data_IF_714956468969
#
_entry.id   IF_714956468969
#
_cell.length_a   1.000
_cell.length_b   1.000
_cell.length_c   1.000
_cell.angle_alpha   90.00
_cell.angle_beta   90.00
_cell.angle_gamma   90.00
#
_symmetry.space_group_name_H-M   'P 1'
#
loop_
_entity.id
_entity.type
_entity.pdbx_description
1 polymer ?
#
# COMPACT_ATOMS: atom_id res chain seq x y z
N UNK A 1 9.55 -3.71 11.72
CA UNK A 1 8.65 -3.01 12.80
C UNK A 1 7.00 -4.36 12.65
N UNK A 2 6.73 -4.53 11.53
CA UNK A 2 5.80 -5.73 11.16
C UNK A 2 5.69 -6.91 11.32
N UNK A 3 7.32 -7.11 11.43
CA UNK A 3 7.71 -8.47 11.78
C UNK A 3 7.37 -8.94 13.59
N UNK A 4 8.17 -7.91 14.09
CA UNK A 4 7.33 -7.80 15.72
C UNK A 4 6.17 -8.00 16.38
N UNK A 5 5.47 -6.75 15.04
CA UNK A 5 3.65 -7.13 15.41
C UNK A 5 3.27 -8.86 15.40
N UNK A 6 3.57 -9.39 14.28
CA UNK A 6 3.15 -10.61 13.98
C UNK A 6 3.87 -11.39 14.52
N UNK A 7 4.68 -11.37 15.39
CA UNK A 7 5.46 -12.37 16.87
C UNK A 7 4.35 -13.16 17.40
N UNK A 8 3.63 -12.13 17.60
CA UNK A 8 2.38 -12.11 18.87
C UNK A 8 0.91 -11.76 18.70
N UNK A 9 0.97 -10.95 17.69
CA UNK A 9 -0.65 -10.93 17.43
C UNK A 9 -0.58 -11.28 15.94
N UNK A 10 -2.65 -12.23 15.82
CA UNK A 10 -2.77 -12.82 14.95
C UNK A 10 -2.85 -11.93 13.75
N UNK A 11 -3.07 -12.02 12.49
CA UNK A 11 -3.12 -11.03 11.66
C UNK A 11 -4.29 -9.92 11.11
N UNK A 12 -5.31 -10.62 11.06
CA UNK A 12 -6.61 -10.05 11.20
C UNK A 12 -7.05 -8.58 12.46
N UNK A 13 -6.99 -10.07 13.46
CA UNK A 13 -6.57 -9.15 15.02
C UNK A 13 -5.59 -8.09 14.86
N UNK A 14 -4.64 -7.69 14.47
CA UNK A 14 -3.72 -7.20 14.16
C UNK A 14 -4.40 -5.76 12.88
N UNK A 15 -4.60 -6.18 12.38
CA UNK A 15 -5.55 -5.36 11.30
C UNK A 15 -6.47 -4.49 11.90
N UNK A 16 -7.45 -5.23 12.55
CA UNK A 16 -8.79 -4.78 13.07
C UNK A 16 -8.31 -3.51 14.27
N UNK A 17 -7.48 -4.08 15.04
CA UNK A 17 -7.34 -3.10 16.07
C UNK A 17 -6.81 -1.77 16.07
N UNK A 18 -5.82 -1.84 14.58
CA UNK A 18 -5.03 -1.35 13.82
C UNK A 18 -5.92 0.18 13.17
N UNK A 19 -6.92 -0.31 12.87
CA UNK A 19 -8.38 0.49 12.19
C UNK A 19 -8.89 0.95 13.15
N UNK A 20 -9.57 0.51 14.19
CA UNK A 20 -10.07 1.09 15.44
C UNK A 20 -9.04 2.11 16.09
N UNK A 21 -8.16 2.00 16.38
CA UNK A 21 -6.49 3.08 17.12
C UNK A 21 -6.74 3.89 15.81
N UNK A 22 -6.95 3.83 14.37
CA UNK A 22 -7.06 4.82 13.53
C UNK A 22 -8.00 5.66 13.12
N UNK A 23 -9.05 5.41 13.69
CA UNK A 23 -10.04 5.94 13.54
C UNK A 23 -10.51 6.63 14.99
N UNK A 24 -10.43 6.35 16.35
CA UNK A 24 -10.37 6.98 17.54
C UNK A 24 -9.54 7.72 17.27
N UNK A 25 -8.19 7.92 16.67
CA UNK A 25 -6.83 9.03 17.49
C UNK A 25 -7.50 10.19 16.03
N UNK A 26 -8.08 9.96 14.67
CA UNK A 26 -8.60 10.89 13.74
C UNK A 26 -9.69 11.43 14.01
N UNK A 27 -10.79 10.80 13.96
CA UNK A 27 -12.38 11.08 14.06
C UNK A 27 -12.48 12.56 14.71
N UNK A 28 -12.05 13.04 15.59
CA UNK A 28 -12.31 13.89 16.57
C UNK A 28 -11.67 15.16 16.06
N UNK A 29 -10.65 14.71 15.02
CA UNK A 29 -9.90 16.14 14.73
C UNK A 29 -10.27 16.63 12.90
N UNK A 30 -11.21 15.94 12.58
CA UNK A 30 -11.92 15.49 10.94
C UNK A 30 -13.23 15.66 10.84
N UNK A 31 -13.51 16.93 9.69
CA UNK A 31 -14.64 17.09 9.06
C UNK A 31 -15.79 15.64 9.14
N UNK A 32 -16.84 15.76 9.49
CA UNK A 32 -17.83 14.85 9.06
C UNK A 32 -17.54 14.88 7.02
N UNK A 33 -18.00 13.62 6.56
CA UNK A 33 -18.29 13.62 5.06
C UNK A 33 -19.77 14.28 4.83
N UNK A 34 -19.56 14.82 3.52
CA UNK A 34 -21.01 15.06 2.60
C UNK A 34 -21.77 13.82 2.20
N UNK A 35 -22.95 14.05 1.90
CA UNK A 35 -23.42 12.49 1.64
C UNK A 35 -23.00 11.96 -0.18
N UNK A 36 -22.21 13.25 -0.28
CA UNK A 36 -21.47 12.36 -1.70
C UNK A 36 -20.97 11.71 -1.55
N UNK A 37 -19.84 12.15 -0.27
CA UNK A 37 -18.68 11.46 0.17
C UNK A 37 -18.79 9.79 0.26
N UNK A 38 -19.89 9.74 0.89
CA UNK A 38 -20.58 8.57 2.02
C UNK A 38 -20.16 6.74 0.95
N UNK A 39 -20.58 7.26 -0.31
CA UNK A 39 -20.75 6.02 -1.35
C UNK A 39 -19.20 5.65 -2.21
N UNK A 40 -18.57 7.05 -1.89
CA UNK A 40 -16.80 6.62 -2.49
C UNK A 40 -15.97 6.17 -1.29
N UNK A 41 -16.06 6.67 -0.39
CA UNK A 41 -15.75 6.23 1.23
C UNK A 41 -16.09 4.80 1.13
N UNK A 42 -17.17 4.32 0.97
CA UNK A 42 -17.43 3.09 1.39
C UNK A 42 -16.69 2.16 0.34
N UNK A 43 -16.98 2.53 -1.09
CA UNK A 43 -15.81 1.79 -1.62
C UNK A 43 -14.64 1.68 -1.89
N UNK A 44 -14.15 2.83 -1.54
CA UNK A 44 -12.83 2.74 -0.51
C UNK A 44 -12.15 2.00 -0.02
N UNK A 45 -13.02 1.90 1.42
CA UNK A 45 -12.97 0.89 2.52
C UNK A 45 -12.93 -0.87 1.95
N UNK A 46 -14.12 -1.17 1.18
CA UNK A 46 -14.34 -2.07 0.28
C UNK A 46 -12.46 -2.69 -0.54
N UNK A 47 -12.39 -1.79 -1.31
CA UNK A 47 -11.05 -2.01 -2.00
C UNK A 47 -9.81 -2.50 -1.41
N UNK A 48 -10.00 -1.34 0.02
CA UNK A 48 -8.09 -0.82 0.83
C UNK A 48 -8.79 -2.32 1.69
N UNK A 49 -9.68 -2.88 2.45
CA UNK A 49 -9.81 -3.65 3.80
C UNK A 49 -10.19 -4.91 3.40
N UNK A 50 -11.17 -5.42 2.70
CA UNK A 50 -11.24 -6.63 2.52
C UNK A 50 -10.12 -7.24 0.74
N UNK A 51 -10.24 -6.22 -0.24
CA UNK A 51 -9.67 -6.41 -1.60
C UNK A 51 -8.43 -5.89 -1.07
N UNK A 52 -7.92 -5.21 -0.61
CA UNK A 52 -6.31 -5.05 -0.51
C UNK A 52 -5.93 -6.25 0.71
N UNK A 53 -5.63 -5.60 1.85
CA UNK A 53 -5.77 -6.35 3.43
C UNK A 53 -5.93 -8.02 2.90
N UNK A 54 -6.95 -7.99 2.99
CA UNK A 54 -7.78 -9.63 2.91
C UNK A 54 -7.08 -10.24 1.89
N UNK A 55 -7.00 -10.22 0.38
CA UNK A 55 -6.65 -10.55 -0.08
C UNK A 55 -5.06 -11.23 -0.56
N UNK A 56 -4.41 -9.91 0.40
CA UNK A 56 -3.14 -9.90 0.78
C UNK A 56 -2.27 -11.02 1.76
N UNK A 57 -3.28 -10.88 2.89
CA UNK A 57 -3.02 -11.60 3.72
C UNK A 57 -3.81 -13.76 3.19
N UNK A 58 -4.70 -13.83 2.43
CA UNK A 58 -5.10 -14.91 2.07
C UNK A 58 -3.75 -15.43 0.76
N UNK A 59 -3.28 -14.45 0.15
CA UNK A 59 -2.12 -14.55 -0.74
C UNK A 59 -0.76 -15.29 0.31
N UNK A 60 -0.86 -14.78 1.31
CA UNK A 60 0.65 -14.80 2.23
C UNK A 60 0.62 -16.07 2.84
N UNK A 61 -0.41 -16.31 3.55
CA UNK A 61 -0.65 -17.89 3.96
C UNK A 61 -0.91 -19.18 2.97
N UNK A 62 -0.85 -18.67 1.72
CA UNK A 62 -1.03 -19.54 1.02
C UNK A 62 0.52 -19.96 -0.27
N UNK A 63 1.50 -19.03 0.63
CA UNK A 63 2.90 -19.06 0.03
C UNK A 63 3.80 -19.55 0.85
N UNK A 64 4.59 -20.72 0.41
CA UNK A 64 6.17 -21.05 0.84
C UNK A 64 7.05 -19.18 0.58
N UNK A 65 7.06 -18.65 -0.01
CA UNK A 65 7.96 -17.40 -0.86
C UNK A 65 6.87 -15.97 -0.58
N UNK A 66 7.31 -15.53 1.39
CA UNK A 66 6.94 -13.95 1.45
C UNK A 66 7.70 -12.99 0.46
N UNK A 67 8.87 -13.47 0.12
CA UNK A 67 9.71 -12.42 -0.81
C UNK A 67 9.01 -12.42 -1.82
N UNK A 68 8.40 -13.50 -3.00
CA UNK A 68 7.11 -13.62 -3.84
C UNK A 68 6.15 -12.59 -3.61
N UNK A 69 5.67 -12.33 -2.73
CA UNK A 69 4.11 -11.85 -2.67
C UNK A 69 4.93 -10.20 -2.34
N UNK A 70 5.80 -9.84 -1.80
CA UNK A 70 6.26 -8.97 -1.80
C UNK A 70 6.74 -8.12 -3.07
N UNK A 71 6.90 -8.76 -4.26
CA UNK A 71 7.30 -8.16 -5.08
C UNK A 71 6.02 -8.02 -5.90
N UNK A 72 4.73 -9.05 -6.19
CA UNK A 72 3.61 -8.85 -6.74
C UNK A 72 2.77 -8.03 -6.05
N UNK A 73 2.90 -7.15 -5.02
CA UNK A 73 2.30 -6.25 -4.17
C UNK A 73 2.79 -4.78 -4.94
N UNK A 74 4.07 -4.76 -5.75
CA UNK A 74 4.51 -4.06 -6.15
C UNK A 74 3.84 -3.54 -7.86
N UNK A 75 3.20 -4.77 -7.76
CA UNK A 75 2.29 -4.05 -9.06
C UNK A 75 1.27 -3.18 -8.98
N UNK A 76 0.56 -3.24 -7.75
CA UNK A 76 0.26 -2.14 -7.35
C UNK A 76 0.35 -0.56 -7.74
N UNK A 77 1.88 -0.39 -8.82
CA UNK A 77 2.66 0.74 -8.74
C UNK A 77 1.64 0.63 -10.48
N UNK A 78 2.54 0.33 -11.52
CA UNK A 78 2.29 0.00 -12.80
C UNK A 78 0.63 -0.13 -12.86
N UNK A 79 -0.09 -0.51 -11.94
CA UNK A 79 -1.62 -0.74 -12.04
C UNK A 79 -2.17 0.63 -11.70
N UNK A 80 -1.91 1.39 -10.57
CA UNK A 80 -1.84 2.76 -10.53
C UNK A 80 -1.83 3.64 -11.42
N UNK A 81 -0.80 3.70 -12.17
CA UNK A 81 -0.71 4.61 -13.34
C UNK A 81 -1.11 4.36 -14.11
N UNK A 82 -1.21 2.95 -15.10
CA UNK A 82 -2.44 2.50 -15.90
C UNK A 82 -3.61 2.94 -15.32
N UNK A 83 -4.16 3.09 -14.00
CA UNK A 83 -5.70 3.19 -13.97
C UNK A 83 -5.82 4.74 -13.99
N UNK A 84 -5.34 4.99 -13.31
CA UNK A 84 -5.19 6.88 -13.80
C UNK A 84 -5.19 7.16 -14.65
N UNK A 85 -3.94 6.63 -15.85
CA UNK A 85 -4.30 7.08 -17.33
C UNK A 85 -5.50 7.08 -18.01
N UNK A 86 -6.35 5.80 -17.38
CA UNK A 86 -7.38 5.28 -18.00
C UNK A 86 -8.35 6.47 -17.08
N UNK A 87 -8.82 6.31 -15.77
CA UNK A 87 -9.98 7.35 -15.10
C UNK A 87 -9.50 8.83 -15.21
N UNK A 88 -8.44 8.88 -15.48
CA UNK A 88 -8.14 10.65 -15.01
C UNK A 88 -7.32 11.11 -15.99
N UNK A 89 -7.39 10.58 -17.20
CA UNK A 89 -6.12 11.00 -18.71
C UNK A 89 -4.82 11.30 -18.19
N UNK A 90 -4.12 10.51 -17.32
CA UNK A 90 -3.03 11.27 -16.61
C UNK A 90 -2.10 10.25 -17.12
N UNK A 91 -1.88 10.79 -18.42
CA UNK A 91 -0.91 10.09 -19.76
C UNK A 91 0.36 10.28 -18.57
N UNK A 92 1.17 8.98 -18.21
CA UNK A 92 2.56 9.35 -18.17
C UNK A 92 3.59 9.88 -18.71
N UNK A 93 3.49 9.51 -20.20
CA UNK A 93 4.55 9.84 -20.84
C UNK A 93 5.67 9.08 -21.27
N UNK A 94 6.07 8.83 -22.34
CA UNK A 94 6.97 7.61 -22.79
C UNK A 94 8.57 7.57 -21.17
N UNK A 95 9.03 8.78 -21.04
CA UNK A 95 10.15 8.62 -20.44
C UNK A 95 9.51 8.20 -18.74
N UNK A 96 8.09 8.92 -18.17
CA UNK A 96 8.20 7.93 -16.87
C UNK A 96 7.68 6.14 -17.29
N UNK A 97 7.12 5.99 -18.46
CA UNK A 97 6.47 4.40 -18.53
C UNK A 97 8.04 3.45 -18.97
N UNK A 98 9.06 4.37 -19.06
CA UNK A 98 10.48 3.97 -18.94
C UNK A 98 11.42 4.08 -17.80
N UNK A 99 11.13 5.06 -16.95
CA UNK A 99 11.48 4.59 -15.90
C UNK A 99 10.80 4.14 -14.76
N UNK A 100 9.47 3.78 -14.57
CA UNK A 100 8.72 2.82 -13.80
C UNK A 100 9.11 1.29 -14.76
N UNK A 101 9.12 0.82 -15.48
CA UNK A 101 9.72 -0.21 -16.12
C UNK A 101 11.09 -0.29 -15.49
N UNK A 102 11.93 0.29 -15.66
CA UNK A 102 13.42 -0.40 -15.24
C UNK A 102 13.68 -0.29 -13.39
N UNK A 103 12.72 0.81 -12.91
CA UNK A 103 12.64 0.39 -11.64
C UNK A 103 11.96 -1.27 -10.84
N UNK A 104 10.63 -1.22 -12.22
CA UNK A 104 9.96 -2.11 -11.76
C UNK A 104 10.51 -3.85 -11.59
N UNK A 105 11.09 -3.74 -13.04
CA UNK A 105 12.33 -4.97 -13.24
C UNK A 105 13.30 -5.20 -12.32
N UNK A 106 13.74 -3.97 -11.14
CA UNK A 106 14.95 -3.59 -10.94
C UNK A 106 14.33 -4.71 -9.52
N UNK A 107 13.37 -4.16 -9.12
CA UNK A 107 12.55 -4.81 -7.86
C UNK A 107 12.47 -6.30 -8.09
N UNK A 108 12.18 -6.78 -9.28
CA UNK A 108 11.65 -8.07 -9.79
C UNK A 108 12.40 -8.91 -9.72
N UNK A 109 14.03 -8.14 -10.07
CA UNK A 109 15.18 -9.13 -10.44
C UNK A 109 15.79 -9.16 -8.97
N UNK A 110 15.31 -8.38 -7.98
CA UNK A 110 15.74 -8.23 -6.62
C UNK A 110 15.44 -9.03 -5.72
N UNK A 111 13.92 -9.49 -5.96
CA UNK A 111 13.62 -10.63 -5.22
C UNK A 111 13.14 -11.43 -5.61
N UNK A 112 13.10 -11.78 -6.81
CA UNK A 112 13.04 -13.13 -7.81
C UNK A 112 13.55 -14.59 -6.85
N UNK A 113 12.58 -15.36 -6.45
CA UNK A 113 12.57 -16.65 -6.22
C UNK A 113 12.21 -17.47 -7.46
N UNK A 114 12.97 -19.05 -7.63
CA UNK A 114 12.18 -19.74 -8.49
C UNK A 114 10.98 -20.10 -8.49
N UNK A 115 10.83 -20.54 -6.73
CA UNK A 115 9.63 -21.02 -5.95
C UNK A 115 8.49 -19.99 -6.19
N UNK A 116 8.32 -18.72 -6.58
CA UNK A 116 7.62 -17.76 -6.97
C UNK A 116 6.41 -18.73 -7.82
N UNK A 117 7.03 -19.37 -8.62
CA UNK A 117 6.09 -20.23 -9.95
C UNK A 117 4.92 -21.02 -9.06
N UNK A 118 5.59 -21.65 -8.21
CA UNK A 118 4.97 -23.08 -7.00
C UNK A 118 3.81 -22.94 -7.06
N UNK A 119 2.91 -21.97 -6.42
CA UNK A 119 1.87 -21.63 -6.05
C UNK A 119 1.06 -20.52 -6.96
N UNK A 120 0.59 -20.60 -8.47
CA UNK A 120 -0.44 -19.56 -8.93
C UNK A 120 -1.68 -19.35 -8.38
N UNK A 121 -2.11 -19.66 -7.21
CA UNK A 121 -3.26 -19.79 -6.84
C UNK A 121 -2.80 -18.27 -5.91
N UNK A 122 -1.60 -18.41 -4.65
CA UNK A 122 -1.31 -17.61 -4.53
C UNK A 122 -1.11 -15.94 -5.13
N UNK A 123 0.26 -16.22 -6.09
CA UNK A 123 0.32 -15.61 -6.99
C UNK A 123 -1.17 -14.44 -7.75
N UNK A 124 -2.31 -15.14 -8.25
CA UNK A 124 -3.41 -14.38 -8.44
C UNK A 124 -3.98 -13.67 -7.77
N UNK A 125 -3.99 -14.07 -6.45
CA UNK A 125 -5.00 -13.03 -5.52
C UNK A 125 -3.71 -12.46 -5.30
N UNK A 126 -2.65 -12.80 -4.82
CA UNK A 126 -1.44 -11.39 -4.54
C UNK A 126 -1.66 -10.30 -5.32
N UNK A 127 -1.70 -10.55 -7.12
CA UNK A 127 -2.06 -9.89 -7.94
C UNK A 127 -3.38 -9.10 -7.69
N UNK A 128 -4.55 -9.58 -7.62
CA UNK A 128 -5.71 -8.67 -7.69
C UNK A 128 -5.59 -8.08 -6.77
N UNK A 129 -4.95 -8.26 -5.11
CA UNK A 129 -4.88 -7.24 -4.09
C UNK A 129 -3.68 -6.33 -4.51
N UNK A 130 -2.93 -6.60 -5.35
CA UNK A 130 -2.07 -5.57 -6.05
C UNK A 130 -3.02 -4.60 -6.96
N UNK A 131 -4.15 -5.28 -7.60
CA UNK A 131 -4.66 -4.03 -8.52
C UNK A 131 -5.57 -3.49 -7.44
N UNK A 132 -6.02 -3.68 -6.21
CA UNK A 132 -7.09 -3.67 -5.54
C UNK A 132 -5.98 -2.48 -4.57
N UNK A 133 -4.98 -1.82 -4.65
CA UNK A 133 -4.33 -1.33 -3.82
C UNK A 133 -4.13 -0.48 -4.86
N UNK A 134 -3.62 -0.14 -6.36
CA UNK A 134 -3.66 0.77 -7.32
C UNK A 134 -4.90 0.96 -7.32
N UNK A 135 -5.74 0.06 -7.17
CA UNK A 135 -7.23 1.31 -7.17
C UNK A 135 -7.54 2.10 -6.02
N UNK A 136 -6.90 1.76 -4.71
CA UNK A 136 -7.10 2.64 -4.16
C UNK A 136 -6.15 3.86 -3.75
N UNK A 137 -5.51 4.06 -4.49
CA UNK A 137 -4.40 5.08 -5.03
C UNK A 137 -4.98 6.02 -5.62
N UNK A 138 -5.93 5.60 -6.69
CA UNK A 138 -6.64 6.32 -7.40
C UNK A 138 -7.89 6.72 -6.96
N UNK A 139 -8.67 6.34 -6.22
CA UNK A 139 -10.05 6.65 -5.65
C UNK A 139 -10.03 7.50 -4.57
N UNK A 140 -8.91 7.46 -3.86
CA UNK A 140 -8.40 8.59 -3.00
C UNK A 140 -8.96 10.11 -3.43
N UNK A 141 -8.46 10.21 -4.88
CA UNK A 141 -8.45 11.22 -5.71
C UNK A 141 -9.80 11.96 -5.43
N UNK A 142 -10.60 11.01 -5.52
CA UNK A 142 -12.31 11.55 -5.60
C UNK A 142 -12.89 11.84 -4.78
N UNK A 143 -12.20 11.70 -3.89
CA UNK A 143 -12.93 12.66 -2.49
C UNK A 143 -12.22 13.53 -2.30
N UNK A 144 -13.29 14.84 -2.35
CA UNK A 144 -12.89 15.87 -2.68
C UNK A 144 -12.89 16.68 -1.27
N UNK A 145 -14.10 16.58 -0.43
CA UNK A 145 -14.37 17.51 0.78
C UNK A 145 -13.89 17.30 2.11
N UNK A 146 -13.41 16.28 1.92
CA UNK A 146 -12.24 15.76 3.27
C UNK A 146 -10.59 16.16 2.75
N UNK A 147 -10.46 16.32 4.68
CA UNK A 147 -9.18 16.24 4.39
C UNK A 147 -8.36 14.75 3.75
N UNK A 148 -6.92 14.82 3.92
CA UNK A 148 -6.48 13.02 3.78
C UNK A 148 -6.80 12.60 4.52
N UNK A 149 -6.85 13.26 6.25
CA UNK A 149 -6.61 12.44 7.75
C UNK A 149 -7.92 12.24 7.14
N UNK A 150 -9.27 13.32 7.23
CA UNK A 150 -10.26 12.60 7.12
C UNK A 150 -10.76 11.11 6.30
N UNK A 151 -10.16 11.26 4.99
CA UNK A 151 -10.41 9.50 4.36
C UNK A 151 -10.04 8.97 4.70
N UNK A 152 -8.54 8.40 5.82
CA UNK A 152 -7.92 7.85 6.06
C UNK A 152 -9.30 7.55 7.35
N UNK A 153 -9.18 8.33 8.29
CA UNK A 153 -10.45 8.43 9.13
C UNK A 153 -11.68 7.31 9.09
N UNK A 154 -11.87 8.01 8.13
CA UNK A 154 -13.39 7.40 7.95
C UNK A 154 -13.14 5.86 6.61
N UNK A 155 -12.52 5.77 6.38
CA UNK A 155 -11.82 4.40 5.16
C UNK A 155 -11.93 3.20 6.51
N UNK A 156 -10.99 3.89 7.15
CA UNK A 156 -10.55 2.79 8.72
C UNK A 156 -12.38 2.26 9.27
N UNK A 157 -12.99 3.39 9.28
CA UNK A 157 -14.07 3.38 10.43
C UNK A 157 -14.81 2.37 9.43
N UNK A 158 -15.50 2.76 8.52
CA UNK A 158 -15.83 1.72 7.23
C UNK A 158 -15.50 0.36 7.49
N UNK A 159 -14.37 0.19 7.51
CA UNK A 159 -13.40 -0.93 7.56
C UNK A 159 -13.43 -2.06 8.40
N UNK A 160 -13.79 -1.57 9.69
CA UNK A 160 -14.10 -2.35 10.92
C UNK A 160 -14.58 -3.34 10.93
N UNK A 161 -16.18 -3.63 10.06
CA UNK A 161 -16.56 -4.64 10.35
C UNK A 161 -16.49 -5.72 8.92
N UNK A 162 -15.75 -5.54 8.03
CA UNK A 162 -15.21 -6.37 7.35
C UNK A 162 -13.81 -6.81 7.97
N UNK A 163 -13.32 -6.33 8.52
CA UNK A 163 -11.84 -6.84 9.55
C UNK A 163 -12.50 -7.59 10.60
N UNK A 164 -13.82 -7.04 11.21
CA UNK A 164 -14.32 -7.98 12.44
C UNK A 164 -14.74 -9.98 11.33
N UNK A 165 -15.45 -9.45 10.16
CA UNK A 165 -15.73 -10.93 9.61
C UNK A 165 -14.49 -11.96 9.41
N UNK A 166 -13.64 -10.82 8.19
CA UNK A 166 -12.41 -11.69 8.46
C UNK A 166 -11.83 -12.45 9.36
N UNK A 167 -11.34 -11.94 10.50
CA UNK A 167 -11.13 -12.38 11.97
C UNK A 167 -11.52 -13.82 11.97
N UNK A 168 -13.29 -13.30 12.24
CA UNK A 168 -13.78 -14.60 12.53
C UNK A 168 -13.63 -15.82 11.87
N UNK A 169 -14.15 -15.14 10.38
CA UNK A 169 -13.55 -16.59 9.51
C UNK A 169 -12.75 -17.42 9.46
N UNK A 170 -11.12 -16.46 9.63
CA UNK A 170 -10.01 -16.90 10.12
C UNK A 170 -9.76 -18.00 11.31
N UNK A 171 -11.08 -17.50 12.35
CA UNK A 171 -10.62 -18.37 13.53
C UNK A 171 -9.90 -17.74 14.90
N UNK A 172 -10.01 -16.31 14.48
CA UNK A 172 -9.05 -15.24 14.96
C UNK A 172 -10.46 -14.94 16.31
N UNK A 173 -9.67 -14.53 17.50
CA UNK A 173 -10.02 -14.19 18.17
C UNK A 173 -9.82 -12.30 19.02
N UNK A 174 -10.91 -11.52 18.73
CA UNK A 174 -10.55 -10.24 19.03
C UNK A 174 -9.72 -10.17 20.92
N UNK A 175 -10.06 -11.05 21.70
CA UNK A 175 -9.29 -11.28 22.95
C UNK A 175 -8.26 -11.33 23.29
N UNK A 176 -7.68 -12.10 21.68
CA UNK A 176 -6.14 -11.95 21.93
C UNK A 176 -5.08 -10.84 22.16
N UNK A 177 -5.85 -10.25 21.91
CA UNK A 177 -4.76 -8.87 22.35
C UNK A 177 -4.70 -8.84 23.56
N UNK A 178 -5.29 -9.08 24.52
CA UNK A 178 -5.04 -9.48 26.12
C UNK A 178 -4.03 -10.14 26.55
N UNK A 179 -3.53 -10.92 25.55
CA UNK A 179 -2.81 -12.21 25.56
C UNK A 179 -1.12 -11.44 25.20
N UNK A 180 -1.04 -10.12 24.62
CA UNK A 180 0.13 -9.79 24.31
C UNK A 180 1.27 -8.83 25.50
N UNK A 181 2.29 -9.18 25.81
CA UNK A 181 2.67 -8.98 27.09
C UNK A 181 3.96 -8.06 26.69
N UNK A 182 4.61 -8.25 25.36
CA UNK A 182 5.77 -7.73 25.14
C UNK A 182 5.67 -6.33 24.70
N UNK A 183 6.32 -5.33 25.13
CA UNK A 183 6.07 -4.22 25.42
C UNK A 183 6.94 -3.65 24.02
N UNK A 184 7.82 -4.68 23.59
CA UNK A 184 8.24 -4.29 21.84
C UNK A 184 7.02 -3.99 20.98
N UNK A 185 6.09 -5.63 21.01
CA UNK A 185 5.17 -5.84 19.84
C UNK A 185 4.62 -4.05 20.18
N UNK A 186 4.20 -4.40 21.26
CA UNK A 186 3.19 -2.79 21.45
C UNK A 186 3.88 -1.10 20.62
N UNK A 187 4.91 -1.31 20.94
CA UNK A 187 5.66 -0.26 20.51
C UNK A 187 5.75 -0.29 19.05
N UNK A 188 6.04 -1.07 18.61
CA UNK A 188 5.86 -2.08 16.90
C UNK A 188 4.94 -1.53 16.36
N UNK A 189 3.21 -1.92 16.88
CA UNK A 189 2.09 -1.96 16.37
C UNK A 189 2.00 -0.61 16.58
N UNK A 190 1.99 0.64 17.75
CA UNK A 190 2.03 1.87 17.77
C UNK A 190 2.47 2.55 16.46
N UNK A 191 3.88 1.72 16.25
CA UNK A 191 4.76 2.76 14.79
C UNK A 191 3.87 2.24 13.67
N UNK A 192 3.37 1.27 13.70
CA UNK A 192 2.73 0.90 12.17
C UNK A 192 1.15 1.84 12.11
N UNK A 193 0.65 1.91 13.18
CA UNK A 193 -0.49 2.86 13.29
C UNK A 193 -0.14 3.96 12.38
N UNK A 194 0.49 4.82 13.41
CA UNK A 194 1.03 5.88 13.31
C UNK A 194 1.91 6.27 11.95
N UNK A 195 2.48 5.58 11.87
CA UNK A 195 3.86 5.74 10.54
C UNK A 195 3.63 5.35 9.30
N UNK A 196 2.62 3.66 9.37
CA UNK A 196 2.10 3.17 8.32
C UNK A 196 0.50 4.16 7.37
N UNK A 197 -0.41 3.75 8.96
CA UNK A 197 -1.53 4.35 8.47
C UNK A 197 -2.07 6.05 8.53
N UNK A 198 -1.35 6.94 9.43
CA UNK A 198 -1.79 7.90 9.25
C UNK A 198 -0.72 8.87 8.46
N UNK A 199 0.44 8.57 8.99
CA UNK A 199 0.98 9.40 8.02
C UNK A 199 1.89 8.68 6.51
N UNK A 200 2.13 7.57 6.40
CA UNK A 200 1.97 6.92 4.95
C UNK A 200 0.58 6.96 4.20
N UNK A 201 -0.19 6.94 4.34
CA UNK A 201 -1.52 7.20 3.09
C UNK A 201 -2.11 7.98 4.01
N UNK A 202 -1.63 9.01 4.85
CA UNK A 202 -1.75 10.50 4.46
C UNK A 202 -1.34 10.91 3.58
N UNK A 203 -0.12 11.16 4.18
CA UNK A 203 0.63 11.63 2.97
C UNK A 203 0.60 11.34 1.50
N UNK A 204 0.03 10.32 1.72
CA UNK A 204 -0.35 9.45 -0.09
C UNK A 204 -1.83 10.02 -0.46
N UNK A 205 -2.75 10.25 0.21
CA UNK A 205 -3.65 10.91 0.52
C UNK A 205 -4.17 12.75 0.03
N UNK A 206 -2.54 13.13 0.51
CA UNK A 206 -2.31 14.41 0.18
C UNK A 206 -1.47 14.83 -0.93
N UNK A 207 -0.66 14.06 -1.03
CA UNK A 207 -0.03 14.01 -2.61
C UNK A 207 -0.52 13.60 -3.61
N UNK A 208 -1.82 12.98 -3.89
CA UNK A 208 -2.55 12.60 -4.90
C UNK A 208 -3.65 13.68 -4.90
N UNK A 209 -3.28 14.87 -4.40
CA UNK A 209 -4.91 15.77 -4.55
C UNK A 209 -3.92 16.93 -5.30
N UNK A 210 -3.16 17.04 -4.98
CA UNK A 210 -2.20 17.93 -5.48
C UNK A 210 -0.86 17.32 -7.26
N UNK A 211 -0.75 16.34 -6.85
CA UNK A 211 0.05 15.58 -8.18
C UNK A 211 -0.18 14.65 -9.04
N UNK A 212 0.23 14.07 -10.31
CA UNK A 212 -0.62 13.54 -10.56
C UNK A 212 -0.11 11.74 -10.33
N UNK A 213 -0.67 10.99 -10.72
CA UNK A 213 -1.00 9.40 -9.73
C UNK A 213 0.45 8.65 -10.54
N UNK A 214 1.08 9.02 -12.16
CA UNK A 214 1.75 8.77 -12.60
C UNK A 214 3.19 9.60 -12.24
N UNK A 215 3.32 10.48 -11.37
CA UNK A 215 4.25 11.20 -11.07
C UNK A 215 4.79 10.55 -9.65
N UNK A 216 3.71 10.46 -8.57
CA UNK A 216 3.85 10.27 -7.55
C UNK A 216 4.15 8.72 -7.14
N UNK A 217 3.86 7.77 -8.11
CA UNK A 217 3.25 6.36 -7.76
C UNK A 217 4.74 5.46 -7.87
N UNK A 218 6.02 5.94 -9.07
CA UNK A 218 7.11 5.14 -8.93
C UNK A 218 7.84 5.27 -7.47
N UNK A 219 7.61 6.48 -7.15
CA UNK A 219 8.51 6.66 -5.81
C UNK A 219 8.05 5.75 -4.18
N UNK A 220 6.85 4.44 -4.38
CA UNK A 220 6.66 3.64 -3.68
C UNK A 220 7.49 2.36 -4.17
N UNK A 221 8.03 2.61 -5.56
CA UNK A 221 9.05 1.28 -5.62
C UNK A 221 10.69 2.00 -5.16
N UNK A 222 10.87 2.93 -4.05
CA UNK A 222 11.55 3.13 -3.06
C UNK A 222 11.27 2.60 -1.65
N UNK A 223 10.20 2.09 -1.38
CA UNK A 223 9.99 1.50 -0.17
C UNK A 223 11.10 0.30 0.24
N UNK A 224 10.67 -0.98 -0.77
CA UNK A 224 11.79 -1.98 -0.96
C UNK A 224 13.22 -1.91 -0.05
N UNK A 225 13.55 -1.05 -1.20
CA UNK A 225 14.99 0.01 -1.27
C UNK A 225 15.01 0.17 0.41
N UNK A 226 14.15 1.36 1.04
CA UNK A 226 14.76 1.44 2.52
C UNK A 226 14.42 0.48 3.52
N UNK A 227 13.34 -0.44 2.63
CA UNK A 227 13.54 -1.53 3.83
C UNK A 227 14.66 -2.43 4.16
N UNK A 228 15.02 -2.92 3.13
CA UNK A 228 16.40 -3.61 3.32
C UNK A 228 17.50 -2.59 4.01
N UNK A 229 17.81 -1.41 3.62
CA UNK A 229 18.85 -0.60 4.65
C UNK A 229 18.34 -0.49 6.07
N UNK A 230 17.37 0.34 5.90
CA UNK A 230 16.27 0.07 7.55
C UNK A 230 17.02 -1.44 8.30
N UNK A 231 16.66 -2.68 7.48
CA UNK A 231 16.90 -3.72 8.45
C UNK A 231 18.09 -4.16 8.35
N UNK A 232 19.46 -3.28 7.63
CA UNK A 232 20.67 -3.93 8.02
C UNK A 232 20.95 -2.80 8.92
N UNK A 233 20.65 -1.61 9.17
CA UNK A 233 20.80 -0.96 10.45
C UNK A 233 20.29 -1.10 11.83
N UNK A 234 18.90 -1.68 11.34
CA UNK A 234 18.48 -2.18 13.01
C UNK A 234 18.70 -4.05 13.02
N UNK A 235 18.64 -4.72 12.19
CA UNK A 235 18.61 -6.08 12.62
C UNK A 235 19.93 -6.37 12.18
N UNK A 236 21.06 -5.89 12.20
CA UNK A 236 22.26 -5.90 11.29
C UNK A 236 22.67 -7.15 9.99
N UNK A 237 21.21 -7.10 9.39
CA UNK A 237 21.40 -7.43 7.68
C UNK A 237 22.72 -7.29 7.28
N UNK A 238 22.92 -8.11 6.23
CA UNK A 238 24.25 -7.77 5.22
C UNK A 238 23.17 -7.13 4.36
N UNK A 239 24.10 -5.97 3.88
CA UNK A 239 23.84 -5.25 2.37
C UNK A 239 24.64 -5.96 1.82
N UNK A 240 24.11 -6.75 0.33
CA UNK A 240 24.69 -7.51 -0.02
C UNK A 240 25.24 -6.54 -2.18
N UNK A 241 26.04 -6.60 -2.31
CA UNK A 241 26.90 -6.00 -3.79
C UNK A 241 25.68 -6.38 -4.54
N UNK A 242 24.90 -6.91 -4.69
CA UNK A 242 24.17 -7.31 -6.16
C UNK A 242 22.53 -5.82 -5.09
N UNK A 243 22.17 -5.74 -4.20
CA UNK A 243 21.71 -5.17 -3.57
C UNK A 243 21.78 -3.57 -3.85
N UNK A 244 22.90 -3.16 -3.80
CA UNK A 244 23.57 -1.94 -4.07
C UNK A 244 23.56 -1.86 -5.61
N UNK A 245 24.04 -2.68 -6.39
CA UNK A 245 23.70 -2.18 -7.74
C UNK A 245 21.94 -2.34 -8.47
N UNK A 246 21.29 -2.54 -7.73
CA UNK A 246 19.79 -3.07 -7.96
C UNK A 246 19.67 -1.40 -7.40
N UNK A 247 19.45 -1.08 -6.36
CA UNK A 247 18.83 0.10 -5.70
C UNK A 247 19.36 1.51 -6.83
N UNK A 248 20.57 0.99 -7.16
CA UNK A 248 21.13 1.95 -8.20
C UNK A 248 19.93 2.27 -9.32
N UNK A 249 19.84 0.99 -10.24
CA UNK A 249 19.10 0.93 -10.99
C UNK A 249 17.60 0.94 -10.76
N UNK A 250 16.87 0.96 -9.60
CA UNK A 250 15.86 1.47 -9.04
C UNK A 250 15.62 3.39 -8.83
N UNK A 251 16.79 3.28 -8.52
CA UNK A 251 16.93 5.10 -8.37
C UNK A 251 16.93 5.55 -9.22
N UNK A 252 18.08 5.43 -10.60
CA UNK A 252 17.89 5.71 -11.91
C UNK A 252 16.76 5.76 -12.60
N UNK A 253 15.80 4.65 -12.34
CA UNK A 253 14.21 4.54 -13.06
C UNK A 253 13.66 5.60 -12.73
N UNK A 254 13.23 5.75 -11.08
CA UNK A 254 12.53 6.88 -10.82
C UNK A 254 13.39 7.96 -10.71
N UNK A 255 14.38 8.56 -11.03
CA UNK A 255 14.62 9.76 -11.59
C UNK A 255 14.82 10.27 -12.99
N UNK A 256 14.58 9.37 -13.63
CA UNK A 256 14.10 9.44 -15.56
C UNK A 256 12.72 9.83 -15.23
N UNK A 257 11.64 9.26 -14.44
CA UNK A 257 9.91 9.53 -13.67
C UNK A 257 9.97 11.32 -13.42
N UNK A 258 10.83 11.36 -12.84
CA UNK A 258 11.00 13.14 -11.91
C UNK A 258 11.45 14.16 -13.33
N UNK A 259 12.30 13.59 -13.69
CA UNK A 259 12.88 14.20 -15.26
C UNK A 259 12.06 14.68 -16.45
N UNK A 260 10.96 13.84 -16.68
CA UNK A 260 10.01 13.72 -17.15
C UNK A 260 9.20 15.14 -16.70
N UNK A 261 9.16 15.89 -18.59
CA UNK A 261 8.43 16.87 -18.19
C UNK A 261 6.78 16.63 -18.12
N UNK A 262 6.00 17.14 -17.82
CA UNK A 262 4.83 17.36 -17.56
C UNK A 262 4.10 17.25 -18.95
N UNK A 263 3.00 15.90 -19.52
CA UNK A 263 2.73 16.01 -20.69
C UNK A 263 2.03 16.82 -20.78
N UNK A 264 1.36 17.77 -21.29
CA UNK A 264 0.14 18.86 -21.56
C UNK A 264 -1.19 17.51 -21.40
N UNK A 265 -1.95 17.70 -20.16
CA UNK A 265 -3.14 17.20 -20.15
C UNK A 265 -4.13 17.23 -21.97
N UNK A 266 -4.39 16.39 -22.48
CA UNK A 266 -5.43 16.80 -23.68
C UNK A 266 -6.36 17.29 -23.42
N UNK A 267 -6.28 18.85 -23.75
CA UNK A 267 -7.17 19.66 -23.26
C UNK A 267 -8.44 18.79 -23.86
N UNK A 268 -9.36 18.63 -23.62
CA UNK A 268 -10.70 18.18 -24.29
C UNK A 268 -10.91 19.33 -24.79
N UNK A 269 -11.01 20.00 -26.10
CA UNK A 269 -11.58 20.73 -27.30
C UNK A 269 -13.11 20.14 -26.90
N UNK A 270 -14.09 21.68 -26.67
CA UNK A 270 -15.18 21.02 -26.26
C UNK A 270 -16.01 20.94 -27.95
N UNK A 271 -15.87 20.14 -28.10
CA UNK A 271 -17.44 20.09 -29.01
C UNK A 271 -18.80 19.74 -28.66
#
# INVERSE_FOLDING_TARGET
>A
FIKFVLAEFEVYTALFYRMILVSILLLPFVKKPQRSDYLMLFLTSIILVPGHYGLLFLSLMNTTSVGSISVIIQLAIPFSVLLAWIFYQDYPGKLRITGLLISFFGIVFLFYEPSMLDNLYALMIGTLSALCLGLYFIMVKKIKHLSSLGIIAYTSLLGIPFLYVLMLMNGEEASSILQIESALTWYSFLFVVIGSSIMGHGLWAWLARYQSISLISPFLLLVPVLAVILSAIFLNEVITTEFIVVAGIIIFGISLVFMAKKTPQLSKEKK
#
